data_IF_960580864160
#
_entry.id   IF_960580864160
#
_cell.length_a   1.000
_cell.length_b   1.000
_cell.length_c   1.000
_cell.angle_alpha   90.00
_cell.angle_beta   90.00
_cell.angle_gamma   90.00
#
_symmetry.space_group_name_H-M   'P 1'
#
loop_
_entity.id
_entity.type
_entity.pdbx_description
1 polymer ?
#
# COMPACT_ATOMS: atom_id res chain seq x y z
N UNK A 1 -40.72 9.66 36.16
CA UNK A 1 -40.05 9.52 34.30
C UNK A 1 -38.46 9.12 34.42
N UNK A 2 -38.05 8.26 34.65
CA UNK A 2 -36.41 8.12 34.79
C UNK A 2 -36.58 6.41 34.38
N UNK A 3 -36.49 5.98 32.83
CA UNK A 3 -36.26 4.74 32.77
C UNK A 3 -36.19 4.59 31.64
N UNK A 4 -35.14 4.71 30.71
CA UNK A 4 -34.90 4.75 29.08
C UNK A 4 -33.58 5.03 28.67
N UNK A 5 -32.31 5.21 29.76
CA UNK A 5 -30.82 5.27 29.61
C UNK A 5 -30.18 4.22 29.70
N UNK A 6 -30.24 2.53 29.00
CA UNK A 6 -29.40 1.52 29.18
C UNK A 6 -29.44 0.40 28.20
N UNK A 7 -29.70 1.02 26.60
CA UNK A 7 -29.85 0.16 25.82
C UNK A 7 -29.10 0.52 24.33
N UNK A 8 -27.62 0.84 25.21
CA UNK A 8 -26.28 1.01 24.08
C UNK A 8 -25.58 0.35 24.61
N UNK A 9 -25.33 -0.88 25.52
CA UNK A 9 -23.84 -1.48 25.51
C UNK A 9 -23.05 -2.32 24.03
N UNK A 10 -22.70 -2.12 23.37
CA UNK A 10 -22.18 -2.85 22.84
C UNK A 10 -22.10 -4.09 23.65
N UNK A 11 -22.18 -5.52 23.18
CA UNK A 11 -21.85 -6.87 23.50
C UNK A 11 -20.64 -6.43 24.28
N UNK A 12 -20.09 -6.75 25.38
CA UNK A 12 -18.47 -6.78 26.09
C UNK A 12 -17.97 -7.69 25.19
N UNK A 13 -16.59 -7.58 24.47
CA UNK A 13 -15.73 -8.45 23.63
C UNK A 13 -15.69 -9.86 24.26
N UNK A 14 -16.10 -10.97 23.96
CA UNK A 14 -16.04 -12.15 24.88
C UNK A 14 -14.50 -12.27 25.00
N UNK A 15 -14.37 -12.55 26.46
CA UNK A 15 -12.98 -12.70 26.81
C UNK A 15 -11.91 -13.82 25.57
N UNK A 16 -11.76 -13.58 24.86
CA UNK A 16 -10.70 -14.30 24.07
C UNK A 16 -10.07 -14.81 24.52
N UNK A 17 -9.77 -15.98 25.13
CA UNK A 17 -8.20 -16.64 25.49
C UNK A 17 -7.35 -16.09 25.13
N UNK A 18 -6.25 -15.39 26.12
CA UNK A 18 -5.25 -14.93 25.47
C UNK A 18 -4.04 -15.66 24.46
N UNK A 19 -4.54 -17.28 24.15
CA UNK A 19 -3.94 -18.12 23.13
C UNK A 19 -4.85 -17.40 22.18
N UNK A 20 -6.04 -17.27 22.10
CA UNK A 20 -6.62 -17.23 20.30
C UNK A 20 -6.32 -15.34 19.90
N UNK A 21 -6.35 -14.64 20.91
CA UNK A 21 -6.04 -13.63 20.39
C UNK A 21 -4.42 -13.12 20.20
N UNK A 22 -3.40 -13.58 20.82
CA UNK A 22 -2.22 -14.02 19.65
C UNK A 22 -2.06 -14.49 18.91
N UNK A 23 -2.62 -15.56 18.46
CA UNK A 23 -3.08 -16.43 16.84
C UNK A 23 -4.00 -15.60 16.25
N UNK A 24 -4.87 -15.48 16.52
CA UNK A 24 -5.18 -13.99 15.68
C UNK A 24 -4.38 -12.77 15.67
N UNK A 25 -3.53 -12.27 15.95
CA UNK A 25 -2.55 -11.13 16.15
C UNK A 25 -1.46 -11.61 14.86
N UNK A 26 -1.02 -12.80 15.36
CA UNK A 26 0.18 -13.33 14.31
C UNK A 26 -0.34 -13.91 12.95
N UNK A 27 -1.62 -14.31 12.92
CA UNK A 27 -1.98 -14.43 11.43
C UNK A 27 -2.34 -13.04 10.68
N UNK A 28 -2.83 -12.18 11.21
CA UNK A 28 -3.14 -10.97 10.66
C UNK A 28 -1.79 -10.31 10.41
N UNK A 29 -0.63 -10.38 11.16
CA UNK A 29 1.04 -10.32 10.89
C UNK A 29 1.28 -10.64 9.76
N UNK A 30 1.15 -11.98 9.94
CA UNK A 30 1.68 -12.80 8.47
C UNK A 30 0.97 -12.53 7.46
N UNK A 31 -0.28 -12.27 7.64
CA UNK A 31 -1.42 -12.22 6.44
C UNK A 31 -1.42 -10.74 5.91
N UNK A 32 -0.62 -9.72 6.44
CA UNK A 32 -0.62 -8.02 6.35
C UNK A 32 1.15 -7.88 5.57
N UNK A 33 1.97 -8.72 5.99
CA UNK A 33 3.35 -8.41 5.62
C UNK A 33 3.68 -8.63 4.21
N UNK A 34 2.84 -9.57 3.71
CA UNK A 34 3.38 -9.25 1.65
C UNK A 34 2.97 -8.10 1.10
N UNK A 35 1.67 -7.34 1.55
CA UNK A 35 1.35 -6.18 0.97
C UNK A 35 2.41 -4.94 0.90
N UNK A 36 2.92 -5.11 2.07
CA UNK A 36 3.38 -4.12 2.44
C UNK A 36 5.38 -4.32 1.78
N UNK A 37 5.89 -5.63 1.99
CA UNK A 37 6.85 -6.35 1.62
C UNK A 37 6.92 -5.94 0.11
N UNK A 38 5.99 -6.17 -0.82
CA UNK A 38 6.20 -6.71 -2.42
C UNK A 38 6.37 -4.76 -2.93
N UNK A 39 5.75 -3.73 -2.58
CA UNK A 39 6.30 -2.67 -2.45
C UNK A 39 7.82 -2.12 -2.84
N UNK A 40 8.31 -2.52 -1.56
CA UNK A 40 9.54 -1.75 -0.94
C UNK A 40 10.50 -2.92 -1.97
N UNK A 41 10.20 -4.34 -2.17
CA UNK A 41 11.12 -5.08 -2.69
C UNK A 41 11.41 -4.45 -4.25
N UNK A 42 9.90 -4.29 -5.11
CA UNK A 42 10.08 -3.69 -5.67
C UNK A 42 11.09 -2.09 -5.98
N UNK A 43 11.25 -1.23 -5.03
CA UNK A 43 11.80 -0.23 -5.03
C UNK A 43 13.22 -0.62 -4.52
N UNK A 44 13.10 -1.63 -3.97
CA UNK A 44 14.80 -1.39 -3.85
C UNK A 44 15.37 -2.82 -4.86
N UNK A 45 15.05 -3.41 -5.62
CA UNK A 45 14.95 -3.72 -7.11
C UNK A 45 16.06 -2.43 -8.07
N UNK A 46 14.91 -1.04 -8.22
CA UNK A 46 15.67 -0.64 -8.74
C UNK A 46 16.38 0.42 -8.21
N UNK A 47 16.54 -0.05 -7.25
CA UNK A 47 17.58 1.01 -6.26
C UNK A 47 18.94 0.72 -6.66
N UNK A 48 18.99 -0.95 -6.48
CA UNK A 48 20.04 -1.85 -6.79
C UNK A 48 20.78 -1.50 -8.47
N UNK A 49 19.96 -0.69 -9.12
CA UNK A 49 19.92 -0.59 -10.65
C UNK A 49 20.63 0.42 -10.36
N UNK A 50 19.89 1.30 -10.37
CA UNK A 50 20.58 2.75 -10.16
C UNK A 50 22.33 2.97 -9.32
N UNK A 51 22.62 2.36 -8.42
CA UNK A 51 23.90 1.93 -6.96
C UNK A 51 24.93 1.13 -8.34
N UNK A 52 23.86 0.33 -9.57
CA UNK A 52 25.39 -0.29 -10.51
C UNK A 52 25.63 0.99 -11.47
N UNK A 53 24.76 2.03 -11.73
CA UNK A 53 25.42 2.89 -12.14
C UNK A 53 26.12 4.15 -11.14
N UNK A 54 26.73 3.93 -10.02
CA UNK A 54 27.63 4.22 -9.58
C UNK A 54 26.71 5.55 -8.58
N UNK A 55 25.28 5.66 -8.57
CA UNK A 55 24.45 6.92 -7.70
C UNK A 55 23.58 6.06 -6.53
N UNK A 56 24.10 6.75 -5.57
CA UNK A 56 23.25 6.51 -4.05
C UNK A 56 22.13 7.10 -4.00
N UNK A 57 20.96 6.88 -4.58
CA UNK A 57 19.47 6.99 -4.63
C UNK A 57 19.07 6.59 -3.42
N UNK A 58 19.30 7.48 -1.98
CA UNK A 58 18.57 6.93 -0.64
C UNK A 58 17.46 8.17 -0.77
N UNK A 59 17.23 8.66 -1.43
CA UNK A 59 15.77 9.71 -1.60
C UNK A 59 14.34 8.50 -2.12
N UNK A 60 14.39 7.19 -2.60
CA UNK A 60 13.40 5.91 -2.57
C UNK A 60 11.80 6.31 -1.72
N UNK A 61 11.85 6.74 -0.46
CA UNK A 61 10.57 7.09 0.22
C UNK A 61 10.00 8.13 0.03
N UNK A 62 10.72 8.88 -0.51
CA UNK A 62 10.22 10.51 -1.13
C UNK A 62 9.53 10.08 -2.23
N UNK A 63 10.23 9.66 -3.14
CA UNK A 63 9.55 8.85 -4.44
C UNK A 63 8.63 8.26 -4.61
N UNK A 64 8.54 7.43 -3.37
CA UNK A 64 7.17 6.27 -3.00
C UNK A 64 6.11 7.23 -3.10
N UNK A 65 6.55 8.08 -1.94
CA UNK A 65 5.66 9.10 -1.27
C UNK A 65 4.37 10.03 -2.55
N UNK A 66 5.68 10.52 -3.40
CA UNK A 66 4.73 11.36 -4.35
C UNK A 66 4.00 10.50 -5.58
N UNK A 67 4.85 9.30 -5.88
CA UNK A 67 4.10 8.64 -6.55
C UNK A 67 2.81 7.80 -5.63
N UNK A 68 2.34 7.77 -5.15
CA UNK A 68 1.23 6.92 -4.52
C UNK A 68 0.79 8.23 -4.33
N UNK A 69 0.75 9.51 -4.04
CA UNK A 69 -0.07 10.86 -3.87
C UNK A 69 -0.63 10.86 -5.19
N UNK A 70 0.31 11.28 -6.68
CA UNK A 70 -0.10 11.08 -7.82
C UNK A 70 -1.22 10.59 -8.46
N UNK A 71 -1.15 8.89 -8.09
CA UNK A 71 -1.90 7.94 -7.82
C UNK A 71 -2.64 8.25 -8.02
N UNK A 72 -3.30 8.00 -6.27
CA UNK A 72 -4.20 8.02 -5.48
C UNK A 72 -4.76 9.38 -6.34
N UNK A 73 -4.22 10.35 -6.49
CA UNK A 73 -5.35 11.91 -7.01
C UNK A 73 -5.56 11.59 -8.22
N UNK A 74 -4.62 10.73 -8.83
CA UNK A 74 -5.40 10.68 -10.55
C UNK A 74 -6.39 9.90 -10.26
N UNK A 75 -6.48 8.81 -9.69
CA UNK A 75 -7.36 7.49 -9.61
C UNK A 75 -9.05 8.32 -8.86
N UNK A 76 -8.54 8.96 -8.07
CA UNK A 76 -10.27 10.25 -7.63
C UNK A 76 -10.36 11.10 -8.58
N UNK A 77 -9.99 11.31 -9.69
CA UNK A 77 -10.28 12.39 -10.91
C UNK A 77 -10.65 11.88 -11.93
N UNK A 78 -10.25 10.56 -12.18
CA UNK A 78 -10.30 9.82 -13.81
C UNK A 78 -10.83 8.58 -13.38
N UNK A 79 -10.78 7.67 -12.20
CA UNK A 79 -11.44 6.55 -12.38
C UNK A 79 -10.54 5.60 -13.18
N UNK A 80 -9.66 5.94 -13.65
CA UNK A 80 -9.08 5.06 -14.59
C UNK A 80 -7.43 4.58 -13.89
N UNK A 81 -7.27 3.09 -13.97
CA UNK A 81 -5.75 2.82 -13.42
C UNK A 81 -4.68 3.01 -13.84
N UNK A 82 -5.19 2.60 -15.23
CA UNK A 82 -3.79 2.95 -16.02
C UNK A 82 -3.01 4.07 -16.41
N UNK A 83 -3.88 5.45 -16.32
CA UNK A 83 -3.28 6.53 -16.57
C UNK A 83 -2.74 7.01 -14.61
N UNK A 84 -3.53 6.40 -13.60
CA UNK A 84 -3.02 6.33 -12.55
C UNK A 84 -1.53 6.26 -12.33
N UNK A 85 -1.32 4.91 -12.61
CA UNK A 85 -0.12 4.01 -13.35
C UNK A 85 0.80 5.73 -13.93
N UNK A 86 0.49 5.66 -14.96
CA UNK A 86 1.14 6.74 -15.88
C UNK A 86 1.59 8.37 -15.05
N UNK A 87 0.61 8.55 -14.14
CA UNK A 87 0.66 9.84 -13.23
C UNK A 87 1.54 9.90 -11.93
N UNK A 88 1.80 8.41 -11.60
CA UNK A 88 2.48 8.24 -10.53
C UNK A 88 4.17 8.32 -10.97
N UNK A 89 4.36 7.69 -12.31
CA UNK A 89 5.58 7.56 -12.85
C UNK A 89 6.33 8.85 -13.30
N UNK A 90 5.23 9.77 -13.80
CA UNK A 90 5.68 11.10 -14.26
C UNK A 90 5.84 12.19 -12.74
N UNK A 91 5.41 11.56 -11.90
CA UNK A 91 5.44 12.48 -10.51
C UNK A 91 6.71 12.09 -9.78
N UNK A 92 6.92 10.82 -9.92
CA UNK A 92 8.10 10.66 -9.29
C UNK A 92 9.32 10.74 -10.04
N UNK A 93 9.60 10.75 -11.59
CA UNK A 93 10.54 11.31 -12.08
C UNK A 93 10.62 12.45 -12.29
N UNK A 94 9.86 13.30 -11.76
CA UNK A 94 10.50 14.68 -11.53
C UNK A 94 11.10 15.16 -10.81
N UNK A 95 10.63 14.33 -9.71
CA UNK A 95 11.17 14.37 -8.21
C UNK A 95 12.63 13.62 -8.22
N UNK A 96 12.81 12.62 -9.09
CA UNK A 96 14.18 12.00 -9.82
C UNK A 96 14.79 12.66 -10.34
N UNK A 97 14.17 13.93 -10.99
CA UNK A 97 15.09 14.52 -12.32
C UNK A 97 15.30 16.01 -11.18
N UNK A 98 14.68 16.48 -10.03
CA UNK A 98 15.19 17.47 -8.95
C UNK A 98 16.25 16.75 -8.57
N UNK A 99 16.81 15.69 -7.18
CA UNK A 99 17.32 14.57 -6.76
C UNK A 99 18.44 14.78 -8.23
N UNK A 100 18.55 14.68 -9.03
CA UNK A 100 19.69 14.60 -10.21
C UNK A 100 20.25 15.80 -10.67
N UNK A 101 18.97 17.06 -10.30
CA UNK A 101 20.25 18.45 -10.39
C UNK A 101 20.30 19.10 -8.98
N UNK A 102 20.17 18.49 -8.63
CA UNK A 102 20.84 19.12 -6.64
C UNK A 102 21.94 18.07 -6.61
N UNK A 103 22.61 16.83 -7.15
CA UNK A 103 23.80 15.90 -7.27
C UNK A 103 24.58 16.55 -8.23
N UNK A 104 24.04 16.64 -9.60
CA UNK A 104 25.15 17.09 -10.59
C UNK A 104 25.54 18.71 -10.78
N UNK A 105 24.39 19.39 -10.57
CA UNK A 105 24.82 21.19 -10.81
C UNK A 105 24.84 21.60 -9.60
N UNK A 106 24.29 21.32 -8.39
CA UNK A 106 24.47 21.44 -6.98
C UNK A 106 25.50 21.24 -6.12
N UNK A 107 26.11 19.74 -6.98
CA UNK A 107 27.07 18.91 -6.49
C UNK A 107 27.13 18.88 -4.66
N UNK A 108 25.96 18.52 -4.42
CA UNK A 108 26.01 18.34 -2.67
C UNK A 108 25.52 17.25 -2.93
N UNK A 109 26.57 16.42 -1.53
CA UNK A 109 26.43 15.30 -1.37
C UNK A 109 25.23 13.98 -1.51
N UNK A 110 25.42 13.39 -2.59
CA UNK A 110 24.12 12.43 -2.43
C UNK A 110 23.24 11.51 -1.32
N UNK A 111 23.90 11.47 -0.31
CA UNK A 111 22.95 11.15 0.82
C UNK A 111 22.56 12.19 1.76
N UNK A 112 23.22 13.06 1.57
CA UNK A 112 22.49 14.40 2.49
C UNK A 112 21.15 14.56 1.44
N UNK A 113 21.82 14.87 0.18
CA UNK A 113 20.54 15.60 -0.83
C UNK A 113 19.71 14.41 -0.85
N UNK A 114 19.37 12.84 -0.53
CA UNK A 114 18.78 12.19 -0.65
C UNK A 114 17.45 12.30 0.48
N UNK A 115 18.37 12.21 1.74
CA UNK A 115 17.76 12.26 2.92
C UNK A 115 16.31 13.07 3.10
N UNK A 116 17.55 14.87 2.89
CA UNK A 116 16.92 16.03 2.40
C UNK A 116 15.64 16.14 1.60
N UNK A 117 15.25 15.36 -0.02
CA UNK A 117 13.87 15.21 -0.55
C UNK A 117 13.47 14.56 0.02
N UNK A 118 13.60 13.36 0.99
CA UNK A 118 12.92 12.23 1.90
C UNK A 118 11.89 12.87 2.39
N UNK A 119 12.39 13.72 3.12
CA UNK A 119 11.45 15.29 4.35
C UNK A 119 11.02 16.38 3.20
N UNK A 120 11.62 16.42 2.21
CA UNK A 120 10.76 17.54 1.97
C UNK A 120 9.25 16.91 0.57
N UNK A 121 9.33 15.67 0.08
CA UNK A 121 8.82 14.98 -0.18
C UNK A 121 7.56 14.47 0.69
N UNK A 122 7.85 14.00 2.13
CA UNK A 122 6.80 14.30 2.92
C UNK A 122 5.86 15.27 3.42
N UNK A 123 6.49 16.19 3.33
CA UNK A 123 6.09 17.34 3.34
C UNK A 123 5.19 17.95 2.43
N UNK A 124 5.67 18.15 1.74
CA UNK A 124 5.12 18.03 0.21
C UNK A 124 3.43 16.77 -0.20
N UNK A 125 3.49 15.88 0.13
CA UNK A 125 2.92 14.88 0.03
C UNK A 125 1.70 15.31 0.67
N UNK A 126 1.81 15.72 2.01
CA UNK A 126 0.47 15.85 3.66
C UNK A 126 0.51 17.18 3.26
N UNK A 127 1.00 18.36 2.44
CA UNK A 127 0.27 19.44 1.88
C UNK A 127 -0.54 19.22 0.59
N UNK A 128 0.00 18.55 -0.36
CA UNK A 128 -1.25 18.55 -1.48
C UNK A 128 -2.02 17.55 -1.22
N UNK A 129 -2.18 16.65 -0.21
CA UNK A 129 -3.21 15.57 -0.53
C UNK A 129 -4.50 16.51 0.90
N UNK A 130 -3.57 17.55 1.88
CA UNK A 130 -4.67 18.31 2.64
C UNK A 130 -5.76 19.19 1.37
N UNK A 131 -4.61 20.00 0.73
CA UNK A 131 -5.24 20.83 -0.14
C UNK A 131 -6.17 20.77 -1.31
N UNK A 132 -5.74 19.25 -1.71
CA UNK A 132 -6.54 19.05 -2.94
C UNK A 132 -7.56 17.83 -2.47
N UNK A 133 -8.02 18.15 -1.04
CA UNK A 133 -9.10 17.46 -0.20
C UNK A 133 -9.09 15.23 -0.40
N UNK A 134 -7.95 15.02 -0.90
CA UNK A 134 -7.69 13.57 -1.20
C UNK A 134 -7.69 12.94 0.44
N UNK A 135 -7.23 13.28 1.25
CA UNK A 135 -7.23 12.85 2.41
C UNK A 135 -8.54 12.26 2.85
N UNK A 136 -8.48 10.61 3.45
CA UNK A 136 -9.21 10.28 3.88
C UNK A 136 -10.19 9.38 3.34
N UNK A 137 -10.18 9.78 1.43
CA UNK A 137 -11.19 9.50 0.36
C UNK A 137 -10.81 7.73 0.37
N UNK A 138 -11.91 6.99 0.00
CA UNK A 138 -12.01 5.61 -0.13
C UNK A 138 -11.34 5.54 -1.64
N UNK A 139 -10.40 5.10 -1.81
CA UNK A 139 -10.68 4.13 -3.08
C UNK A 139 -10.62 3.53 -3.85
N UNK A 140 -11.73 2.78 -4.59
CA UNK A 140 -11.41 1.47 -5.62
C UNK A 140 -10.13 0.75 -5.49
N UNK A 141 -9.32 -0.38 -5.12
CA UNK A 141 -8.19 -1.30 -5.27
C UNK A 141 -8.33 -1.38 -6.88
N UNK A 142 -7.15 -1.71 -7.26
CA UNK A 142 -6.99 -2.19 -9.29
C UNK A 142 -8.18 -3.51 -8.55
N UNK A 143 -8.61 -3.87 -9.62
CA UNK A 143 -9.48 -5.03 -10.05
C UNK A 143 -8.84 -6.31 -10.00
N UNK A 144 -9.03 -7.81 -8.86
CA UNK A 144 -7.87 -8.73 -8.84
C UNK A 144 -8.55 -9.60 -10.23
N UNK A 145 -7.08 -9.19 -11.14
CA UNK A 145 -6.94 -10.24 -12.01
C UNK A 145 -6.44 -11.68 -11.93
N UNK A 146 -7.68 -12.53 -12.03
CA UNK A 146 -7.08 -13.73 -11.99
C UNK A 146 -5.85 -14.88 -12.78
N UNK A 147 -5.24 -15.23 -12.32
CA UNK A 147 -4.15 -15.37 -12.70
C UNK A 147 -4.87 -17.32 -12.94
N UNK A 148 -5.26 -17.20 -13.85
CA UNK A 148 -5.40 -19.11 -14.36
C UNK A 148 -4.05 -19.27 -14.71
N UNK A 149 -3.46 -20.32 -14.02
CA UNK A 149 -3.99 -21.34 -13.45
C UNK A 149 -2.99 -21.47 -12.11
N UNK A 150 -2.69 -20.91 -11.54
CA UNK A 150 -1.79 -20.78 -10.02
C UNK A 150 -3.35 -20.51 -8.93
N UNK A 151 -4.27 -20.30 -8.86
CA UNK A 151 -5.08 -20.13 -8.23
C UNK A 151 -5.49 -22.14 -7.64
N UNK A 152 -5.45 -22.65 -8.78
CA UNK A 152 -5.97 -23.86 -8.60
C UNK A 152 -4.98 -24.51 -7.56
N UNK A 153 -3.89 -24.40 -6.79
CA UNK A 153 -2.95 -24.94 -6.71
C UNK A 153 -3.31 -25.11 -4.71
N UNK A 154 -3.63 -25.83 -3.90
CA UNK A 154 -4.38 -26.60 -2.69
C UNK A 154 -3.67 -26.11 -1.34
N UNK A 155 -2.06 -25.69 -1.74
CA UNK A 155 -2.12 -24.64 -0.52
C UNK A 155 -1.29 -23.39 -0.71
N UNK A 156 -0.88 -23.30 -1.88
CA UNK A 156 -0.40 -22.08 -2.74
C UNK A 156 -1.34 -21.23 -3.19
N UNK A 157 -2.73 -21.49 -3.65
CA UNK A 157 -3.35 -20.98 -4.27
C UNK A 157 -4.35 -19.86 -3.32
N UNK A 158 -4.35 -20.18 -2.21
CA UNK A 158 -4.89 -18.99 -1.16
C UNK A 158 -4.37 -17.78 -1.09
N UNK A 159 -2.64 -18.13 -1.33
CA UNK A 159 -2.56 -16.72 -1.34
C UNK A 159 -1.86 -15.94 -2.56
N UNK A 160 -2.79 -16.47 -3.48
CA UNK A 160 -3.31 -16.04 -4.77
C UNK A 160 -4.30 -15.34 -4.76
N UNK A 161 -5.14 -15.36 -4.29
CA UNK A 161 -6.53 -14.85 -4.36
C UNK A 161 -6.89 -13.81 -3.66
N UNK A 162 -6.68 -12.75 -4.49
CA UNK A 162 -7.12 -11.00 -3.72
C UNK A 162 -7.93 -10.60 -3.49
N UNK A 163 -9.31 -11.44 -3.71
CA UNK A 163 -10.66 -11.16 -3.22
C UNK A 163 -11.20 -12.53 -3.07
N UNK A 164 -11.08 -12.34 -1.81
CA UNK A 164 -12.69 -13.38 -0.99
C UNK A 164 -13.99 -13.84 -1.88
N UNK A 165 -14.55 -12.80 -2.36
CA UNK A 165 -15.68 -12.71 -3.14
C UNK A 165 -15.47 -13.83 -4.78
N UNK A 166 -14.19 -13.42 -5.02
CA UNK A 166 -13.88 -14.06 -6.24
C UNK A 166 -13.81 -15.43 -6.43
N UNK A 167 -13.11 -15.83 -5.44
CA UNK A 167 -12.96 -17.33 -4.98
C UNK A 167 -14.08 -17.87 -5.07
N UNK A 168 -15.03 -17.34 -4.01
CA UNK A 168 -16.81 -18.05 -3.88
C UNK A 168 -17.62 -18.01 -5.17
N UNK A 169 -17.39 -17.29 -6.00
CA UNK A 169 -17.63 -17.50 -7.42
C UNK A 169 -17.31 -18.41 -8.77
N UNK A 170 -15.85 -18.38 -8.12
CA UNK A 170 -14.82 -19.23 -8.76
C UNK A 170 -15.46 -20.92 -8.01
N UNK A 171 -16.02 -21.18 -7.03
CA UNK A 171 -16.27 -22.77 -6.47
C UNK A 171 -15.79 -23.11 -5.29
N UNK A 172 -14.34 -22.20 -5.05
CA UNK A 172 -13.44 -22.52 -4.40
C UNK A 172 -13.91 -21.99 -3.37
N UNK A 173 -14.42 -22.47 -2.62
CA UNK A 173 -16.03 -22.64 -1.36
C UNK A 173 -14.46 -21.69 -0.46
N UNK A 174 -14.55 -20.50 -0.26
CA UNK A 174 -14.34 -19.98 1.33
C UNK A 174 -15.20 -19.70 2.10
N UNK A 175 -16.41 -20.12 1.74
CA UNK A 175 -17.56 -20.58 2.89
C UNK A 175 -17.83 -21.92 3.65
N UNK A 176 -16.90 -22.74 3.07
CA UNK A 176 -17.08 -24.11 4.25
C UNK A 176 -16.64 -23.98 5.51
N UNK A 177 -15.73 -22.97 5.47
CA UNK A 177 -15.04 -22.93 7.46
C UNK A 177 -15.96 -21.99 8.17
N UNK A 178 -16.40 -20.88 7.74
CA UNK A 178 -17.35 -19.95 8.69
C UNK A 178 -18.91 -21.08 9.16
N UNK A 179 -18.79 -22.59 8.64
CA UNK A 179 -19.56 -22.68 9.48
C UNK A 179 -19.41 -24.09 10.46
N UNK A 180 -18.09 -24.29 10.83
CA UNK A 180 -17.36 -25.61 11.11
C UNK A 180 -16.77 -25.20 11.86
N UNK A 181 -17.44 -23.98 12.87
CA UNK A 181 -16.67 -24.24 14.48
C UNK A 181 -16.89 -22.88 14.79
#
# INVERSE_FOLDING_TARGET
MRRVVGLFHPPSPAAHSGRRTLMELISHWLGSAPDFAVPFALAALGLILIERSGVLALGVEGLMLVGALAGIGMQLSLGSPGLSLLASMVAAGLVSLLFALMVLVLRINQVIAGLALVFFCQGLTGLLGTLLGWTNRPVSGLQAVELWPLSELPVVGRVFVQNPQAADAAGISVLGYRLAG
#
